data_IF_446877385989
#
_entry.id   IF_446877385989
#
_cell.length_a   1.000
_cell.length_b   1.000
_cell.length_c   1.000
_cell.angle_alpha   90.00
_cell.angle_beta   90.00
_cell.angle_gamma   90.00
#
_symmetry.space_group_name_H-M   'P 1'
#
loop_
_entity.id
_entity.type
_entity.pdbx_description
1 polymer ?
#
# COMPACT_ATOMS: atom_id res chain seq x y z
N UNK A 1 -48.38 -21.67 -12.23
CA UNK A 1 -47.09 -20.09 -12.46
C UNK A 1 -47.70 -19.82 -11.46
N UNK A 2 -46.56 -19.51 -10.49
CA UNK A 2 -46.41 -18.81 -9.09
C UNK A 2 -44.97 -18.33 -8.94
N UNK A 3 -44.65 -17.26 -10.35
CA UNK A 3 -43.26 -16.60 -10.08
C UNK A 3 -43.51 -16.08 -8.61
N UNK A 4 -42.26 -14.80 -8.41
CA UNK A 4 -42.39 -13.70 -7.52
C UNK A 4 -42.39 -13.34 -6.20
N UNK A 5 -41.45 -14.27 -5.28
CA UNK A 5 -41.65 -13.83 -4.47
C UNK A 5 -39.82 -14.22 -3.88
N UNK A 6 -39.16 -14.40 -4.65
CA UNK A 6 -37.84 -14.19 -4.18
C UNK A 6 -37.11 -12.76 -3.87
N UNK A 7 -37.06 -12.59 -2.43
CA UNK A 7 -37.41 -10.80 -2.25
C UNK A 7 -36.10 -10.60 -2.47
N UNK A 8 -36.43 -8.73 -3.02
CA UNK A 8 -35.47 -8.08 -3.48
C UNK A 8 -34.50 -7.80 -2.31
N UNK A 9 -33.99 -8.56 -1.00
CA UNK A 9 -33.05 -8.57 0.20
C UNK A 9 -31.91 -9.44 -0.45
N UNK A 10 -31.49 -10.23 -1.71
CA UNK A 10 -30.45 -10.53 -2.03
C UNK A 10 -29.62 -10.11 -2.85
N UNK A 11 -30.43 -8.75 -2.98
CA UNK A 11 -29.68 -8.08 -4.15
C UNK A 11 -29.09 -6.67 -3.66
N UNK A 12 -29.51 -6.64 -2.23
CA UNK A 12 -28.60 -5.57 -1.33
C UNK A 12 -28.24 -6.33 -0.27
N UNK A 13 -27.26 -7.52 -0.63
CA UNK A 13 -26.53 -8.11 0.05
C UNK A 13 -25.08 -8.02 -0.86
N UNK A 14 -25.15 -7.83 -1.78
CA UNK A 14 -23.78 -7.76 -2.48
C UNK A 14 -22.85 -6.46 -2.56
N UNK A 15 -24.19 -4.92 -2.42
CA UNK A 15 -23.60 -4.23 -1.88
C UNK A 15 -22.30 -3.51 -1.03
N UNK A 16 -22.35 -4.75 0.05
CA UNK A 16 -21.83 -4.03 1.60
C UNK A 16 -20.65 -4.92 1.88
N UNK A 17 -20.63 -5.92 0.96
CA UNK A 17 -18.83 -5.86 1.27
C UNK A 17 -18.07 -5.28 0.14
N UNK A 18 -17.18 -4.44 0.93
CA UNK A 18 -16.19 -3.57 0.21
C UNK A 18 -16.40 -1.98 0.44
N UNK A 19 -16.86 -1.11 1.46
CA UNK A 19 -16.65 -0.29 2.04
C UNK A 19 -15.17 0.37 2.15
N UNK A 20 -14.00 0.42 1.19
CA UNK A 20 -12.77 0.48 1.05
C UNK A 20 -12.86 1.22 -0.39
N UNK A 21 -11.41 2.45 -0.68
CA UNK A 21 -11.68 2.12 -1.95
C UNK A 21 -10.99 1.11 -2.65
N UNK A 22 -11.82 1.56 -3.75
CA UNK A 22 -11.49 0.16 -5.18
C UNK A 22 -10.99 0.64 -6.65
N UNK A 23 -10.17 -0.11 -7.45
CA UNK A 23 -9.71 0.23 -8.60
C UNK A 23 -10.97 0.72 -9.38
N UNK A 24 -12.28 0.13 -9.20
CA UNK A 24 -13.07 -0.06 -10.05
C UNK A 24 -13.60 -0.96 -10.84
N UNK A 25 -12.30 -1.76 -11.09
CA UNK A 25 -12.71 -3.18 -11.81
C UNK A 25 -13.31 -4.09 -11.11
N UNK A 26 -14.54 -4.94 -11.51
CA UNK A 26 -14.88 -6.14 -10.94
C UNK A 26 -14.07 -6.58 -9.67
N UNK A 27 -14.08 -6.73 -8.57
CA UNK A 27 -13.52 -7.65 -7.59
C UNK A 27 -13.48 -9.13 -7.94
N UNK A 28 -13.96 -9.82 -8.50
CA UNK A 28 -14.32 -11.53 -9.16
C UNK A 28 -13.67 -11.29 -10.06
N UNK A 29 -13.35 -10.48 -10.81
CA UNK A 29 -12.42 -11.01 -12.59
C UNK A 29 -10.94 -11.59 -11.68
N UNK A 30 -10.16 -12.14 -12.36
CA UNK A 30 -8.98 -12.71 -12.33
C UNK A 30 -7.98 -11.91 -12.91
N UNK A 31 -6.93 -11.71 -12.46
CA UNK A 31 -5.48 -10.78 -12.47
C UNK A 31 -5.25 -11.35 -14.23
N UNK A 32 -5.22 -12.77 -14.45
CA UNK A 32 -4.88 -13.28 -15.81
C UNK A 32 -6.35 -12.95 -16.85
N UNK A 33 -7.56 -12.54 -16.59
CA UNK A 33 -8.33 -11.61 -17.50
C UNK A 33 -7.98 -10.10 -17.43
N UNK A 34 -7.42 -9.28 -17.07
CA UNK A 34 -7.02 -8.02 -17.21
C UNK A 34 -7.05 -7.66 -18.38
N UNK A 35 -7.84 -6.78 -19.11
CA UNK A 35 -7.33 -5.58 -20.50
C UNK A 35 -6.82 -4.80 -19.67
N UNK A 36 -6.11 -3.93 -20.66
CA UNK A 36 -5.27 -2.75 -20.71
C UNK A 36 -6.16 -1.93 -19.81
N UNK A 37 -7.17 -1.47 -19.88
CA UNK A 37 -7.92 -0.72 -18.90
C UNK A 37 -8.27 -0.89 -18.00
N UNK A 38 -8.41 -2.46 -17.47
CA UNK A 38 -8.14 -2.47 -16.03
C UNK A 38 -6.90 -2.28 -15.40
N UNK A 39 -5.86 -2.81 -16.55
CA UNK A 39 -4.47 -2.92 -15.70
C UNK A 39 -4.18 -1.36 -15.61
N UNK A 40 -4.93 -0.20 -16.35
CA UNK A 40 -4.48 0.86 -16.00
C UNK A 40 -5.03 1.38 -14.83
N UNK A 41 -6.13 0.92 -14.61
CA UNK A 41 -6.99 1.59 -13.35
C UNK A 41 -6.46 0.80 -12.36
N UNK A 42 -5.99 -0.41 -12.18
CA UNK A 42 -5.68 -0.95 -10.77
C UNK A 42 -4.18 -0.21 -10.44
N UNK A 43 -3.23 0.14 -11.67
CA UNK A 43 -1.72 1.00 -11.86
C UNK A 43 -2.59 1.94 -10.60
N UNK A 44 -3.24 3.38 -11.40
CA UNK A 44 -3.17 4.32 -10.90
C UNK A 44 -3.74 4.24 -9.26
N UNK A 45 -4.96 3.36 -9.28
CA UNK A 45 -5.74 2.59 -7.49
C UNK A 45 -4.16 2.56 -6.70
N UNK A 46 -3.56 1.59 -7.06
CA UNK A 46 -2.26 1.43 -6.47
C UNK A 46 -1.40 2.79 -6.02
N UNK A 47 -0.89 3.58 -7.25
CA UNK A 47 -0.10 5.17 -7.56
C UNK A 47 -1.12 5.64 -6.37
N UNK A 48 -1.87 6.01 -6.37
CA UNK A 48 -3.14 6.80 -5.43
C UNK A 48 -3.22 6.32 -3.86
N UNK A 49 -3.03 5.13 -3.66
CA UNK A 49 -2.65 4.11 -2.34
C UNK A 49 -1.11 4.39 -1.68
N UNK A 50 -0.33 4.53 -2.36
CA UNK A 50 0.91 4.90 -2.10
C UNK A 50 1.35 6.36 -1.94
N UNK A 51 0.24 7.38 -2.89
CA UNK A 51 0.30 8.63 -2.39
C UNK A 51 0.24 8.69 -0.90
N UNK A 52 -1.07 8.26 -0.74
CA UNK A 52 -1.76 8.57 0.71
C UNK A 52 -0.71 8.10 1.30
N UNK A 53 0.15 7.09 1.34
CA UNK A 53 0.85 6.11 2.61
C UNK A 53 2.00 7.62 2.15
N UNK A 54 2.69 8.03 1.43
CA UNK A 54 3.72 9.06 1.39
C UNK A 54 3.23 10.01 1.94
N UNK A 55 2.37 10.57 1.31
CA UNK A 55 2.14 11.77 1.86
C UNK A 55 1.33 12.15 3.23
N UNK A 56 1.06 10.91 4.08
CA UNK A 56 0.56 10.90 5.20
C UNK A 56 1.57 11.69 6.42
N UNK A 57 1.13 12.84 7.01
CA UNK A 57 1.75 13.32 8.34
C UNK A 57 2.23 12.48 9.36
N UNK A 58 1.89 11.38 9.46
CA UNK A 58 2.69 10.20 10.31
C UNK A 58 3.80 9.41 9.47
N UNK A 59 3.82 9.23 8.39
CA UNK A 59 5.01 8.32 7.16
C UNK A 59 6.02 9.44 7.21
N UNK A 60 5.66 11.01 7.14
CA UNK A 60 6.73 12.13 6.98
C UNK A 60 7.20 12.06 8.63
N UNK A 61 6.31 12.01 9.99
CA UNK A 61 7.06 11.63 10.79
C UNK A 61 8.08 10.91 11.51
N UNK A 62 7.73 9.40 11.15
CA UNK A 62 8.30 8.29 10.87
C UNK A 62 9.71 8.49 10.35
N UNK A 63 9.72 8.48 9.02
CA UNK A 63 10.87 9.38 8.20
C UNK A 63 11.91 10.30 8.81
N UNK A 64 11.50 11.18 9.59
CA UNK A 64 11.89 12.04 9.65
C UNK A 64 13.01 11.88 11.47
N UNK A 65 11.96 10.69 11.81
CA UNK A 65 12.04 10.01 13.53
C UNK A 65 13.51 9.19 13.14
N UNK A 66 13.24 8.65 11.71
CA UNK A 66 14.55 7.83 11.93
C UNK A 66 16.25 8.89 11.32
N UNK A 67 15.52 9.89 10.21
CA UNK A 67 16.82 10.75 10.27
C UNK A 67 17.51 10.97 11.47
N UNK A 68 16.72 11.37 12.51
CA UNK A 68 17.10 11.82 13.84
C UNK A 68 17.64 11.14 14.35
N UNK A 69 17.36 9.96 14.44
CA UNK A 69 17.88 8.62 15.74
C UNK A 69 19.36 8.61 14.80
N UNK A 70 19.66 8.71 13.57
CA UNK A 70 20.38 8.21 12.46
C UNK A 70 21.62 9.35 12.88
N UNK A 71 21.06 10.79 12.92
CA UNK A 71 21.98 12.19 13.57
C UNK A 71 22.24 11.74 14.89
N UNK A 72 21.53 11.22 15.97
CA UNK A 72 22.06 11.30 17.05
C UNK A 72 22.91 10.49 17.34
N UNK A 73 22.84 8.98 16.74
CA UNK A 73 23.96 7.88 16.80
C UNK A 73 25.09 8.44 16.54
N UNK A 74 25.26 9.41 15.26
CA UNK A 74 26.71 9.81 14.59
C UNK A 74 27.72 10.47 15.60
N UNK A 75 28.76 10.33 15.88
CA UNK A 75 29.64 10.99 17.15
C UNK A 75 30.29 12.34 16.53
N UNK A 76 29.57 12.55 15.34
CA UNK A 76 30.06 13.87 14.66
C UNK A 76 29.17 15.02 14.86
N UNK A 77 27.91 14.76 15.77
CA UNK A 77 26.99 15.76 15.71
C UNK A 77 26.13 15.91 17.70
N UNK A 78 26.02 16.67 18.13
CA UNK A 78 25.37 16.97 18.62
C UNK A 78 24.09 17.40 19.00
N UNK A 79 23.13 16.93 18.20
CA UNK A 79 21.89 17.02 17.64
C UNK A 79 20.82 16.10 18.23
N UNK A 80 20.20 16.17 18.90
CA UNK A 80 19.07 15.53 19.99
C UNK A 80 18.12 15.46 18.35
N UNK A 81 17.54 13.88 18.68
CA UNK A 81 16.67 13.20 17.35
C UNK A 81 15.13 13.86 17.51
N UNK A 82 14.89 14.58 18.23
CA UNK A 82 13.69 15.50 18.14
C UNK A 82 13.81 16.67 17.51
N UNK A 83 15.03 17.01 17.72
CA UNK A 83 15.40 18.82 16.76
C UNK A 83 15.65 18.53 15.20
N UNK A 84 16.72 16.59 15.04
CA UNK A 84 16.54 16.78 13.64
C UNK A 84 15.15 16.21 13.40
N UNK A 85 14.07 15.70 13.68
CA UNK A 85 13.09 15.19 13.46
C UNK A 85 12.44 16.59 12.88
N UNK A 86 12.33 17.32 13.96
CA UNK A 86 11.41 18.80 13.66
C UNK A 86 12.06 19.58 12.54
N UNK A 87 13.11 19.57 12.14
CA UNK A 87 13.63 20.23 11.20
C UNK A 87 13.84 19.68 9.87
N UNK A 88 13.82 18.34 10.10
CA UNK A 88 13.46 17.27 8.98
C UNK A 88 11.81 17.59 8.22
N UNK A 89 10.65 17.65 9.54
CA UNK A 89 9.66 17.79 8.87
C UNK A 89 9.11 19.30 8.23
N UNK A 90 9.96 20.21 9.38
CA UNK A 90 10.00 21.64 8.50
C UNK A 90 10.07 21.89 7.02
N UNK A 91 11.28 21.22 6.42
CA UNK A 91 11.80 20.64 4.98
C UNK A 91 11.02 20.23 4.19
N UNK A 92 10.26 19.08 4.97
CA UNK A 92 9.58 18.40 3.66
C UNK A 92 8.08 18.92 3.69
N UNK A 93 7.72 19.91 4.54
CA UNK A 93 6.33 20.80 4.88
C UNK A 93 7.10 21.64 3.55
N UNK A 94 8.25 22.37 3.34
CA UNK A 94 8.35 23.38 2.28
C UNK A 94 8.48 22.26 0.87
N UNK A 95 9.04 21.11 0.66
CA UNK A 95 9.23 20.96 -0.41
C UNK A 95 7.69 20.13 -0.60
N UNK A 96 6.73 19.88 0.02
CA UNK A 96 5.68 19.38 -0.13
C UNK A 96 4.66 20.11 -0.78
N UNK A 97 5.01 21.83 0.13
CA UNK A 97 4.61 23.20 -0.67
C UNK A 97 5.15 23.08 -2.12
N UNK A 98 6.25 22.76 -2.99
CA UNK A 98 6.99 22.97 -3.50
C UNK A 98 6.68 21.94 -4.89
N UNK A 99 6.28 20.56 -4.06
CA UNK A 99 6.22 19.30 -4.96
C UNK A 99 5.18 19.12 -5.55
N UNK A 100 3.75 19.92 -4.91
CA UNK A 100 2.40 19.31 -5.28
C UNK A 100 2.06 20.03 -6.50
N UNK A 101 3.39 20.31 -7.48
CA UNK A 101 2.74 20.70 -9.23
C UNK A 101 3.68 19.35 -10.04
N UNK A 102 4.48 18.07 -9.61
CA UNK A 102 4.21 16.82 -10.10
C UNK A 102 4.43 15.75 -9.43
N UNK A 103 3.48 14.65 -9.38
CA UNK A 103 3.59 13.06 -8.83
C UNK A 103 1.99 12.40 -8.62
N UNK A 104 2.63 11.41 -10.03
CA UNK A 104 3.22 10.71 -10.91
C UNK A 104 2.44 9.77 -11.65
N UNK A 105 3.03 10.16 -13.54
CA UNK A 105 2.40 10.06 -14.29
C UNK A 105 2.51 8.51 -14.99
N UNK A 106 3.29 7.42 -14.20
CA UNK A 106 3.88 6.23 -14.16
C UNK A 106 3.20 5.05 -14.85
N UNK A 107 1.71 5.65 -14.85
CA UNK A 107 0.35 4.15 -15.32
C UNK A 107 0.20 4.49 -16.60
N UNK A 108 0.56 5.47 -17.78
CA UNK A 108 0.76 5.74 -18.99
C UNK A 108 1.06 5.02 -20.06
N UNK A 109 2.56 4.80 -18.90
CA UNK A 109 3.65 3.85 -20.04
C UNK A 109 3.83 2.16 -19.92
N UNK A 110 2.46 1.62 -18.76
CA UNK A 110 2.75 0.43 -18.53
C UNK A 110 2.62 -0.36 -19.91
N UNK A 111 4.37 -0.65 -20.70
CA UNK A 111 4.31 -2.30 -21.24
C UNK A 111 3.41 -3.04 -21.17
N UNK A 112 2.74 -4.16 -22.21
CA UNK A 112 2.66 -5.00 -22.55
C UNK A 112 2.89 -6.36 -21.90
N UNK A 113 3.95 -6.64 -21.08
CA UNK A 113 5.12 -7.20 -20.29
C UNK A 113 3.98 -7.36 -18.50
N UNK A 114 3.51 -6.35 -17.81
CA UNK A 114 2.31 -6.33 -16.64
C UNK A 114 1.54 -7.60 -16.54
N UNK A 115 1.51 -8.28 -17.71
CA UNK A 115 0.08 -9.51 -18.05
C UNK A 115 0.83 -10.47 -16.91
N UNK A 116 0.05 -10.60 -15.92
CA UNK A 116 0.33 -12.44 -15.49
C UNK A 116 -0.28 -13.17 -15.80
N UNK A 117 -0.06 -13.73 -16.74
CA UNK A 117 -0.66 -15.10 -17.34
C UNK A 117 -0.87 -16.04 -16.27
N UNK A 118 -1.86 -16.93 -16.37
CA UNK A 118 -2.25 -18.00 -15.47
C UNK A 118 -2.38 -17.56 -13.88
N UNK A 119 -2.50 -16.43 -13.31
CA UNK A 119 -2.12 -15.34 -12.00
C UNK A 119 -4.15 -16.23 -11.60
N UNK A 120 -4.60 -17.05 -10.83
CA UNK A 120 -6.30 -17.50 -10.76
C UNK A 120 -6.33 -16.33 -9.53
N UNK A 121 -5.29 -15.36 -9.03
CA UNK A 121 -6.30 -14.57 -8.04
C UNK A 121 -6.76 -13.60 -8.40
N UNK A 122 -7.81 -13.35 -7.78
CA UNK A 122 -8.53 -11.83 -7.88
C UNK A 122 -8.43 -10.53 -8.04
N UNK A 123 -9.55 -9.88 -8.59
CA UNK A 123 -8.94 -8.26 -8.72
C UNK A 123 -9.58 -7.80 -6.62
N UNK A 124 -10.33 -8.29 -6.07
CA UNK A 124 -10.23 -8.53 -4.88
C UNK A 124 -9.21 -8.48 -4.01
N UNK A 125 -8.83 -9.98 -3.84
CA UNK A 125 -7.45 -10.79 -3.29
C UNK A 125 -6.24 -9.67 -3.53
N UNK A 126 -6.26 -8.86 -4.80
CA UNK A 126 -4.95 -7.78 -4.89
C UNK A 126 -4.93 -6.58 -4.52
N UNK A 127 -6.42 -5.84 -4.19
CA UNK A 127 -6.94 -4.74 -3.70
C UNK A 127 -6.25 -4.97 -2.09
N UNK A 128 -7.35 -6.27 -1.48
CA UNK A 128 -6.93 -6.79 0.01
C UNK A 128 -5.61 -6.78 0.53
N UNK A 129 -4.75 -7.12 -0.37
CA UNK A 129 -3.29 -7.02 0.00
C UNK A 129 -2.64 -5.89 -0.20
N UNK A 130 -3.04 -4.69 -1.36
CA UNK A 130 -2.59 -3.43 -1.29
C UNK A 130 -3.36 -3.12 0.03
N UNK A 131 -4.41 -2.74 0.26
CA UNK A 131 -5.04 -2.35 1.78
C UNK A 131 -4.54 -2.85 2.98
N UNK A 132 -3.87 -4.55 2.95
CA UNK A 132 -3.18 -5.00 4.17
C UNK A 132 -1.72 -4.64 4.27
N UNK A 133 -0.74 -3.87 3.31
CA UNK A 133 0.79 -3.49 3.08
C UNK A 133 -0.02 -1.81 3.93
N UNK A 134 -0.69 -1.38 3.40
CA UNK A 134 -1.15 0.34 3.64
C UNK A 134 -1.35 0.17 5.01
N UNK A 135 -2.31 -0.78 5.83
CA UNK A 135 -2.10 -0.38 7.13
C UNK A 135 -1.52 -0.73 7.88
N UNK A 136 -0.24 -2.00 7.26
CA UNK A 136 0.91 -2.44 8.01
C UNK A 136 1.94 -1.26 8.49
N UNK A 137 2.16 -0.68 6.85
CA UNK A 137 3.09 0.35 6.85
C UNK A 137 2.20 1.37 7.59
N UNK A 138 0.81 2.11 7.97
CA UNK A 138 0.41 2.97 8.80
C UNK A 138 0.66 3.08 10.19
N UNK A 139 0.67 1.50 10.51
CA UNK A 139 1.71 0.50 12.04
C UNK A 139 2.47 0.76 12.38
N UNK A 140 3.36 0.52 11.51
CA UNK A 140 4.90 0.83 11.90
C UNK A 140 5.70 1.73 11.67
N UNK A 141 4.76 2.59 10.66
CA UNK A 141 5.11 4.23 10.77
C UNK A 141 4.42 4.99 12.43
N UNK A 142 3.56 4.21 13.25
CA UNK A 142 3.28 4.95 14.68
C UNK A 142 4.40 4.45 15.39
N UNK A 143 5.11 3.18 15.02
CA UNK A 143 6.04 3.03 16.31
C UNK A 143 7.62 3.57 15.98
N UNK A 144 7.31 4.06 14.87
CA UNK A 144 9.10 4.99 14.42
C UNK A 144 8.96 6.16 15.20
N UNK A 145 9.45 6.43 16.68
CA UNK A 145 9.08 7.36 17.60
C UNK A 145 10.97 7.42 17.78
N UNK A 146 11.36 9.12 17.86
CA UNK A 146 12.76 8.94 18.59
C UNK A 146 12.91 8.23 19.75
N UNK A 147 11.74 8.37 20.71
CA UNK A 147 11.51 7.64 21.96
C UNK A 147 11.75 5.76 21.96
N UNK A 148 10.77 5.66 21.12
CA UNK A 148 10.84 3.72 21.09
C UNK A 148 12.43 3.31 19.95
N UNK A 149 12.79 4.40 18.90
CA UNK A 149 14.17 3.91 18.22
C UNK A 149 15.23 4.24 19.51
N UNK A 150 15.72 5.07 20.13
CA UNK A 150 16.18 5.27 20.97
C UNK A 150 16.44 4.53 22.47
N UNK A 151 15.35 3.85 22.75
CA UNK A 151 14.77 2.85 23.51
C UNK A 151 15.04 1.68 23.33
N UNK A 152 14.94 1.17 21.51
CA UNK A 152 15.45 0.11 21.36
C UNK A 152 13.83 -1.32 21.13
N UNK A 153 12.90 -0.64 21.16
CA UNK A 153 11.08 -1.30 21.70
C UNK A 153 11.20 -1.10 20.14
N UNK A 154 11.34 -1.02 19.14
CA UNK A 154 10.99 -0.70 17.70
C UNK A 154 11.38 -2.12 17.34
N UNK A 155 10.55 -3.30 16.64
CA UNK A 155 10.96 -4.51 15.71
C UNK A 155 11.22 -4.34 14.55
N UNK A 156 12.47 -4.34 14.54
CA UNK A 156 13.39 -4.29 13.09
C UNK A 156 12.75 -5.12 12.36
N UNK A 157 12.14 -6.70 12.34
CA UNK A 157 11.73 -7.23 11.67
C UNK A 157 10.15 -6.29 11.17
N UNK A 158 9.64 -6.14 12.13
CA UNK A 158 8.68 -5.39 11.24
C UNK A 158 8.68 -4.62 10.60
N UNK A 159 9.97 -3.60 10.44
CA UNK A 159 10.23 -2.64 9.52
C UNK A 159 10.44 -3.63 7.97
N UNK A 160 11.42 -4.65 8.47
CA UNK A 160 12.01 -5.50 6.94
C UNK A 160 11.24 -6.35 6.18
N UNK A 161 9.86 -6.43 7.07
CA UNK A 161 9.04 -7.11 6.61
C UNK A 161 7.35 -6.59 6.55
N UNK A 162 7.70 -5.05 5.77
CA UNK A 162 6.36 -4.50 5.55
C UNK A 162 5.59 -4.84 4.56
N UNK A 163 6.02 -5.40 3.60
CA UNK A 163 5.50 -6.07 2.60
C UNK A 163 5.20 -7.51 2.59
N UNK A 164 5.30 -8.52 4.03
CA UNK A 164 4.88 -9.84 4.08
C UNK A 164 3.98 -9.61 5.05
N UNK A 165 2.65 -9.48 4.41
CA UNK A 165 1.13 -9.85 4.62
C UNK A 165 0.49 -10.72 4.61
N UNK A 166 -0.40 -11.89 5.71
CA UNK A 166 -1.06 -12.68 4.80
C UNK A 166 -2.16 -12.64 3.41
N UNK A 167 -2.26 -11.45 3.42
CA UNK A 167 -2.82 -11.34 1.76
C UNK A 167 -2.40 -11.40 0.84
N UNK A 168 -1.23 -11.01 0.88
CA UNK A 168 0.20 -10.72 -0.33
C UNK A 168 0.65 -12.07 -0.62
N UNK A 169 0.66 -13.08 0.73
CA UNK A 169 1.16 -14.12 0.28
C UNK A 169 0.45 -15.26 -0.37
N UNK A 170 -1.21 -15.17 0.16
CA UNK A 170 -2.03 -15.92 -0.12
C UNK A 170 -2.12 -15.68 -1.63
N UNK A 171 -1.63 -14.00 -2.41
CA UNK A 171 -1.92 -13.46 -3.69
C UNK A 171 -0.38 -14.13 -4.56
N UNK A 172 0.26 -14.41 -3.86
CA UNK A 172 1.44 -14.65 -4.46
C UNK A 172 1.10 -16.17 -4.79
N UNK A 173 1.04 -16.99 -3.87
CA UNK A 173 0.54 -18.22 -4.08
C UNK A 173 -0.55 -18.80 -5.19
N UNK A 174 -1.54 -18.09 -4.82
CA UNK A 174 -2.28 -17.84 -6.77
C UNK A 174 -1.96 -17.54 -7.69
N UNK A 175 -0.80 -16.82 -7.97
CA UNK A 175 -0.37 -16.36 -9.01
C UNK A 175 1.35 -17.23 -9.63
N UNK A 176 1.35 -17.71 -8.43
CA UNK A 176 2.61 -19.10 -8.90
C UNK A 176 2.32 -20.60 -8.95
N UNK A 177 0.78 -20.90 -8.30
CA UNK A 177 0.77 -22.34 -8.79
C UNK A 177 0.00 -22.30 -9.95
N UNK A 178 -0.35 -21.61 -10.92
CA UNK A 178 -0.56 -21.47 -11.98
C UNK A 178 0.89 -21.73 -13.76
N UNK A 179 1.78 -21.16 -12.92
CA UNK A 179 3.02 -21.39 -13.25
C UNK A 179 3.89 -22.63 -13.19
N UNK A 180 3.56 -23.41 -12.09
CA UNK A 180 3.70 -24.73 -12.35
C UNK A 180 3.09 -25.83 -12.62
N UNK A 181 1.79 -25.64 -13.35
CA UNK A 181 1.09 -26.84 -14.11
C UNK A 181 1.29 -26.72 -15.49
N UNK A 182 2.09 -25.83 -15.91
CA UNK A 182 2.72 -25.42 -17.60
C UNK A 182 4.01 -26.40 -18.34
N UNK A 183 4.16 -27.15 -17.47
CA UNK A 183 5.46 -28.28 -17.74
C UNK A 183 5.03 -29.89 -18.37
#
# INVERSE_FOLDING_TARGET
>A
MKAQRISFFMLLGFLMAGCGPSSGVPGNRKLSELDDGDASRICRFTGEMLEDIFTSRNFDRAACSVTGYLAELLPLTTFRCEEERDRCLEQRLEDRRNAERNAFDACDELDDDAYLPGCEATVAEYEDCLRAIEDRVREVSKELTCDNLLSGSVDSRAIENVFDVPECRRLGESCTAGLSSGG
#
